data_IF_980996539126
#
_entry.id   IF_980996539126
#
_cell.length_a   1.000
_cell.length_b   1.000
_cell.length_c   1.000
_cell.angle_alpha   90.00
_cell.angle_beta   90.00
_cell.angle_gamma   90.00
#
_symmetry.space_group_name_H-M   'P 1'
#
loop_
_entity.id
_entity.type
_entity.pdbx_description
1 polymer ?
#
# COMPACT_ATOMS: atom_id res chain seq x y z
N UNK A 1 0.31 -3.64 -1.23
CA UNK A 1 -0.70 -3.44 -1.89
C UNK A 1 -0.34 -2.74 -3.00
N UNK A 2 -1.23 -3.20 -4.05
CA UNK A 2 -1.10 -2.31 -5.27
C UNK A 2 -2.77 -2.11 -5.60
N UNK A 3 -2.44 -1.01 -6.19
CA UNK A 3 -3.92 -0.99 -6.80
C UNK A 3 -3.95 -0.48 -8.39
N UNK A 4 -4.94 -0.51 -9.45
CA UNK A 4 -5.53 0.45 -10.70
C UNK A 4 -6.65 0.79 -10.17
N UNK A 5 -6.87 2.29 -10.28
CA UNK A 5 -7.88 2.89 -10.13
C UNK A 5 -8.01 4.26 -11.26
N UNK A 6 -9.06 3.88 -12.41
CA UNK A 6 -9.35 4.85 -13.01
C UNK A 6 -10.19 6.30 -12.46
N UNK A 7 -10.87 6.25 -11.73
CA UNK A 7 -11.42 7.17 -10.91
C UNK A 7 -10.34 8.13 -9.89
N UNK A 8 -10.28 9.24 -10.24
CA UNK A 8 -9.01 9.80 -9.33
C UNK A 8 -9.79 10.23 -8.11
N UNK A 9 -11.15 10.51 -7.86
CA UNK A 9 -11.62 10.60 -6.89
C UNK A 9 -11.61 9.26 -5.76
N UNK A 10 -11.53 8.40 -6.51
CA UNK A 10 -11.53 7.13 -5.71
C UNK A 10 -10.14 6.49 -5.16
N UNK A 11 -9.30 6.92 -6.02
CA UNK A 11 -7.87 6.95 -6.15
C UNK A 11 -7.34 7.66 -4.94
N UNK A 12 -7.45 8.89 -4.48
CA UNK A 12 -7.14 9.76 -3.91
C UNK A 12 -7.89 9.50 -2.74
N UNK A 13 -9.05 9.56 -2.17
CA UNK A 13 -9.54 8.49 -1.11
C UNK A 13 -9.30 7.56 -0.71
N UNK A 14 -8.41 6.45 -1.22
CA UNK A 14 -8.31 4.88 -0.81
C UNK A 14 -6.79 5.62 -0.71
N UNK A 15 -6.30 6.44 -1.33
CA UNK A 15 -4.72 6.86 -0.16
C UNK A 15 -4.46 7.52 0.89
N UNK A 16 -5.58 8.18 0.53
CA UNK A 16 -5.79 8.93 1.88
C UNK A 16 -6.08 8.05 3.28
N UNK A 17 -6.88 6.61 3.35
CA UNK A 17 -7.63 6.32 4.20
C UNK A 17 -6.28 4.81 4.35
N UNK A 18 -5.73 4.93 3.53
CA UNK A 18 -4.08 3.82 3.62
C UNK A 18 -3.37 4.56 4.65
N UNK A 19 -2.85 5.94 4.24
CA UNK A 19 -1.95 6.90 4.91
C UNK A 19 -2.36 6.95 6.50
N UNK A 20 -3.95 6.94 6.54
CA UNK A 20 -4.71 7.23 7.85
C UNK A 20 -4.34 6.05 8.97
N UNK A 21 -4.48 4.72 7.95
CA UNK A 21 -4.36 3.28 8.61
C UNK A 21 -2.68 3.03 8.92
N UNK A 22 -1.79 3.89 8.68
CA UNK A 22 -0.60 3.46 9.08
C UNK A 22 0.76 3.04 7.99
N UNK A 23 -0.98 2.76 6.45
CA UNK A 23 0.54 1.98 5.77
C UNK A 23 1.31 3.30 4.99
N UNK A 24 2.47 2.83 4.15
CA UNK A 24 3.30 3.72 3.65
C UNK A 24 3.37 3.88 1.98
N UNK A 25 3.04 5.02 1.49
CA UNK A 25 2.78 5.31 0.09
C UNK A 25 4.51 5.60 -0.55
N UNK A 26 4.89 4.57 -1.58
CA UNK A 26 5.68 3.67 -2.27
C UNK A 26 5.69 4.37 -3.47
N UNK A 27 4.54 4.42 -4.51
CA UNK A 27 4.31 4.44 -5.89
C UNK A 27 3.29 5.64 -5.30
N UNK A 28 2.95 5.82 -6.54
CA UNK A 28 1.34 6.80 -6.83
C UNK A 28 0.05 5.62 -6.63
N UNK A 29 0.61 4.27 -6.74
CA UNK A 29 -0.47 3.72 -6.72
C UNK A 29 0.18 1.99 -5.77
N UNK A 30 1.22 2.14 -5.24
CA UNK A 30 2.12 1.17 -4.28
C UNK A 30 1.84 1.29 -2.44
N UNK A 31 1.44 0.98 -1.92
CA UNK A 31 2.02 1.19 -0.52
C UNK A 31 2.64 -0.39 0.27
N UNK A 32 3.42 -0.13 1.42
CA UNK A 32 3.51 -0.91 2.25
C UNK A 32 2.99 -0.98 3.53
N UNK A 33 2.23 -2.19 3.16
CA UNK A 33 1.53 -2.34 4.89
C UNK A 33 2.35 -2.75 5.60
N UNK A 34 2.28 -2.20 6.73
CA UNK A 34 3.38 -2.73 8.21
C UNK A 34 3.23 -4.07 8.82
N UNK A 35 3.52 -4.72 9.31
CA UNK A 35 3.56 -5.68 10.34
C UNK A 35 2.38 -5.86 11.00
N UNK A 36 0.96 -5.76 10.60
CA UNK A 36 -0.37 -5.80 11.18
C UNK A 36 -0.68 -7.04 11.63
N UNK A 37 -1.16 -6.87 12.67
CA UNK A 37 -1.65 -8.25 13.63
C UNK A 37 -2.85 -8.94 12.36
N UNK A 38 -3.34 -9.97 12.97
CA UNK A 38 -5.01 -10.26 12.38
C UNK A 38 -5.77 -9.56 12.58
N UNK A 39 -6.54 -8.69 13.57
CA UNK A 39 -7.16 -8.03 13.54
C UNK A 39 -7.05 -6.75 12.85
N UNK A 40 -5.87 -5.91 13.11
CA UNK A 40 -5.41 -5.04 11.85
C UNK A 40 -5.57 -5.32 10.88
N UNK A 41 -4.98 -6.19 10.11
CA UNK A 41 -5.21 -6.46 8.37
C UNK A 41 -6.62 -7.13 8.22
N UNK A 42 -7.89 -7.76 9.31
CA UNK A 42 -9.42 -7.77 9.34
C UNK A 42 -9.70 -6.33 8.84
N UNK A 43 -9.51 -5.56 9.87
CA UNK A 43 -9.83 -3.87 10.18
C UNK A 43 -9.84 -3.12 8.54
N UNK A 44 -8.31 -2.95 8.37
CA UNK A 44 -8.09 -2.48 7.22
C UNK A 44 -8.51 -3.45 5.83
N UNK A 45 -8.96 -4.48 5.75
CA UNK A 45 -9.71 -5.00 4.67
C UNK A 45 -11.07 -4.86 4.69
N UNK A 46 -11.71 -4.53 5.67
CA UNK A 46 -13.04 -3.91 6.08
C UNK A 46 -12.93 -2.34 5.50
N UNK A 47 -12.01 -1.80 6.17
CA UNK A 47 -12.13 -0.17 5.67
C UNK A 47 -11.82 -0.23 3.91
N UNK A 48 -11.08 -0.73 3.31
CA UNK A 48 -10.95 -0.93 2.24
C UNK A 48 -11.96 -1.14 1.28
N UNK A 49 -12.50 -2.50 1.67
CA UNK A 49 -13.71 -2.59 1.12
C UNK A 49 -14.90 -2.00 1.22
N UNK A 50 -15.62 -1.03 2.05
CA UNK A 50 -16.13 -0.01 2.20
C UNK A 50 -15.73 1.70 1.44
N UNK A 51 -14.48 1.98 1.76
CA UNK A 51 -13.99 2.75 0.80
C UNK A 51 -14.56 2.83 -0.27
N UNK A 52 -13.96 1.37 -1.49
CA UNK A 52 -14.28 1.16 -2.37
C UNK A 52 -15.72 0.55 -3.15
N UNK A 53 -16.74 0.53 -2.21
CA UNK A 53 -18.44 -0.21 -2.38
C UNK A 53 -18.76 1.13 -3.33
N UNK A 54 -19.51 1.11 -4.06
CA UNK A 54 -20.33 1.21 -4.95
C UNK A 54 -19.77 2.10 -6.13
N UNK A 55 -17.95 2.53 -6.07
CA UNK A 55 -17.89 3.62 -6.91
C UNK A 55 -16.58 2.56 -7.39
N UNK A 56 -16.07 1.52 -7.58
CA UNK A 56 -15.25 0.89 -8.01
C UNK A 56 -15.58 0.07 -9.38
N UNK A 57 -14.68 0.06 -10.56
CA UNK A 57 -15.09 0.18 -11.98
C UNK A 57 -14.87 -1.64 -11.76
N UNK A 58 -15.85 -2.19 -12.55
CA UNK A 58 -15.47 -3.37 -12.86
C UNK A 58 -14.03 -3.97 -13.21
N UNK A 59 -13.20 -3.11 -14.54
CA UNK A 59 -12.16 -3.24 -14.08
C UNK A 59 -11.07 -2.44 -13.55
N UNK A 60 -11.25 -2.01 -12.55
CA UNK A 60 -10.29 -1.26 -11.24
C UNK A 60 -10.04 -2.79 -10.63
N UNK A 61 -8.97 -2.90 -9.68
CA UNK A 61 -8.33 -3.58 -8.95
C UNK A 61 -7.49 -3.15 -7.96
N UNK A 62 -7.61 -4.26 -6.74
CA UNK A 62 -6.76 -3.60 -5.53
C UNK A 62 -6.09 -5.12 -5.35
N UNK A 63 -4.90 -5.11 -4.88
CA UNK A 63 -4.17 -6.38 -4.91
C UNK A 63 -3.20 -6.38 -3.66
N UNK A 64 -3.50 -7.00 -2.33
CA UNK A 64 -2.75 -7.30 -1.28
C UNK A 64 -2.22 -8.45 -1.02
N UNK A 65 -0.38 -8.44 -1.34
CA UNK A 65 0.38 -9.46 -1.44
C UNK A 65 0.85 -9.37 0.16
N UNK A 66 1.17 -10.45 0.70
CA UNK A 66 1.91 -10.55 1.64
C UNK A 66 3.64 -10.67 1.11
N UNK A 67 4.71 -10.19 1.92
CA UNK A 67 6.09 -9.84 1.13
C UNK A 67 6.29 -10.28 2.53
N UNK A 68 7.82 -11.03 2.54
CA UNK A 68 8.51 -10.69 4.17
C UNK A 68 9.30 -9.76 3.83
N UNK A 69 10.07 -9.35 4.89
CA UNK A 69 11.32 -8.40 4.85
C UNK A 69 12.26 -8.48 4.43
N UNK A 70 12.70 -9.99 3.83
CA UNK A 70 14.09 -10.61 3.31
C UNK A 70 13.92 -10.63 1.63
N UNK A 71 12.12 -10.47 1.33
CA UNK A 71 11.88 -10.49 0.00
C UNK A 71 12.28 -9.28 -0.43
N UNK A 72 11.72 -8.41 0.76
CA UNK A 72 11.83 -6.61 0.36
C UNK A 72 13.27 -6.05 -0.45
N UNK A 73 14.17 -6.78 0.62
CA UNK A 73 15.67 -6.61 0.23
C UNK A 73 16.15 -6.72 -1.17
N UNK A 74 15.15 -7.85 -1.76
CA UNK A 74 15.50 -8.19 -3.25
C UNK A 74 14.70 -7.19 -4.56
N UNK A 75 13.86 -6.64 -3.78
CA UNK A 75 13.23 -5.39 -4.42
C UNK A 75 13.96 -4.88 -5.40
N UNK A 76 13.69 -4.67 -6.89
CA UNK A 76 14.26 -4.13 -8.04
C UNK A 76 13.37 -2.70 -8.28
N UNK A 77 14.02 -1.69 -8.66
CA UNK A 77 13.47 -0.20 -8.68
C UNK A 77 13.69 0.36 -9.86
N UNK A 78 13.33 0.60 -10.96
CA UNK A 78 13.50 1.33 -11.83
C UNK A 78 12.76 2.46 -12.07
N UNK A 79 13.47 4.09 -12.09
CA UNK A 79 13.18 4.96 -12.20
C UNK A 79 13.23 6.11 -10.83
N UNK A 80 12.71 7.36 -10.76
CA UNK A 80 12.91 8.43 -9.68
C UNK A 80 11.82 8.86 -8.90
N UNK A 81 12.59 7.68 -7.84
CA UNK A 81 11.02 7.77 -6.62
C UNK A 81 12.20 8.09 -4.93
N UNK A 82 12.69 9.94 -5.26
CA UNK A 82 13.38 9.91 -3.79
C UNK A 82 11.96 9.77 -2.14
N UNK A 83 11.07 9.21 -2.46
CA UNK A 83 10.03 9.07 -1.58
C UNK A 83 10.27 7.60 -1.06
N UNK A 84 10.64 6.79 -2.27
CA UNK A 84 10.87 5.10 -1.87
C UNK A 84 12.58 4.67 -1.20
N UNK A 85 12.81 5.50 -1.73
CA UNK A 85 14.52 5.45 -0.97
C UNK A 85 14.40 5.72 0.44
N UNK A 86 13.80 6.57 1.02
CA UNK A 86 14.17 7.25 2.21
C UNK A 86 13.36 6.27 3.42
N UNK A 87 12.04 5.85 2.54
CA UNK A 87 11.51 4.78 3.24
C UNK A 87 11.99 3.44 3.63
N UNK A 88 12.74 2.73 2.39
CA UNK A 88 13.39 1.31 2.57
C UNK A 88 14.77 1.64 3.15
N UNK A 89 14.87 2.80 3.07
CA UNK A 89 16.22 2.66 4.23
C UNK A 89 16.10 2.73 5.70
N UNK A 90 14.69 3.64 6.17
CA UNK A 90 13.94 3.51 7.40
C UNK A 90 13.72 2.18 7.79
N UNK A 91 13.09 1.49 7.00
CA UNK A 91 13.24 0.00 6.95
C UNK A 91 13.50 -0.97 7.06
N UNK A 92 14.54 -0.37 6.45
CA UNK A 92 16.06 -1.43 6.12
C UNK A 92 17.12 -1.50 7.40
N UNK A 93 17.19 -0.45 8.05
CA UNK A 93 17.81 0.39 9.48
C UNK A 93 17.39 -0.60 11.18
N UNK A 94 15.81 -1.08 10.75
CA UNK A 94 15.28 -1.77 11.51
C UNK A 94 15.65 -3.02 11.55
N UNK A 95 17.15 -3.51 10.49
CA UNK A 95 17.32 -5.09 10.85
C UNK A 95 18.75 -4.81 10.74
N UNK A 96 19.00 -4.41 11.08
CA UNK A 96 20.54 -4.17 11.62
C UNK A 96 20.79 -4.06 13.08
#
# INVERSE_FOLDING_TARGET
MSYDISQDRLRDKLAKLLQQKGCRRVQKSVFFVPDFSAKELKDLRVSVGQCLKSNLDPQDSVLCIPVTKSRLADLVWEGQSAGLQRSLNDDLHLLI
#
